data_IF_588298737762
#
_entry.id   IF_588298737762
#
_cell.length_a   1.000
_cell.length_b   1.000
_cell.length_c   1.000
_cell.angle_alpha   90.00
_cell.angle_beta   90.00
_cell.angle_gamma   90.00
#
_symmetry.space_group_name_H-M   'P 1'
#
loop_
_entity.id
_entity.type
_entity.pdbx_description
1 polymer ?
#
# COMPACT_ATOMS: atom_id res chain seq x y z
N UNK A 1 -1.18 0.07 -16.61
CA UNK A 1 -0.42 -0.22 -15.46
C UNK A 1 -0.94 -2.06 -15.55
N UNK A 2 -0.40 -2.69 -16.32
CA UNK A 2 -0.67 -3.82 -16.43
C UNK A 2 0.38 -4.96 -16.41
N UNK A 3 1.61 -4.69 -15.98
CA UNK A 3 2.83 -5.15 -15.70
C UNK A 3 2.24 -6.63 -14.63
N UNK A 4 2.49 -7.86 -14.84
CA UNK A 4 2.08 -8.73 -13.98
C UNK A 4 2.53 -8.91 -12.26
N UNK A 5 3.80 -7.60 -12.13
CA UNK A 5 4.37 -8.18 -10.89
C UNK A 5 3.87 -7.20 -9.70
N UNK A 6 4.64 -7.35 -8.71
CA UNK A 6 4.37 -6.41 -7.58
C UNK A 6 4.68 -4.62 -7.59
N UNK A 7 4.19 -3.83 -7.54
CA UNK A 7 4.28 -2.29 -7.42
C UNK A 7 5.09 -2.33 -6.06
N UNK A 8 6.28 -1.90 -6.10
CA UNK A 8 6.72 -0.18 -4.43
C UNK A 8 6.75 0.63 -4.78
N UNK A 9 6.07 1.32 -4.33
CA UNK A 9 6.00 3.27 -4.66
C UNK A 9 6.61 3.38 -3.16
N UNK A 10 7.80 4.18 -3.71
CA UNK A 10 8.63 5.09 -2.75
C UNK A 10 8.43 6.31 -2.72
N UNK A 11 7.81 7.16 -1.48
CA UNK A 11 7.83 8.80 -1.48
C UNK A 11 6.78 9.16 -1.99
N UNK A 12 5.73 8.00 -1.82
CA UNK A 12 4.45 8.61 -2.86
C UNK A 12 3.11 8.64 -2.01
N UNK A 13 3.44 8.67 -0.68
CA UNK A 13 2.39 9.23 0.31
C UNK A 13 1.57 10.08 0.13
N UNK A 14 2.09 11.32 -0.02
CA UNK A 14 1.24 12.05 -0.54
C UNK A 14 0.77 12.54 -1.58
N UNK A 15 0.96 12.14 -2.83
CA UNK A 15 0.03 11.39 -3.78
C UNK A 15 -0.91 10.36 -3.96
N UNK A 16 -0.70 9.78 -2.74
CA UNK A 16 -1.44 7.88 -2.59
C UNK A 16 -2.68 7.80 -3.59
N UNK A 17 -3.39 9.26 -3.49
CA UNK A 17 -5.06 9.00 -3.81
C UNK A 17 -4.39 9.12 -5.20
N UNK A 18 -3.87 10.23 -5.92
CA UNK A 18 -3.79 10.22 -7.01
C UNK A 18 -3.16 9.02 -8.00
N UNK A 19 -1.92 8.38 -7.27
CA UNK A 19 -1.37 7.40 -7.52
C UNK A 19 -1.91 6.00 -7.91
N UNK A 20 -3.19 6.00 -6.45
CA UNK A 20 -4.19 4.51 -7.27
C UNK A 20 -5.18 4.70 -7.62
N UNK A 21 -5.66 5.82 -7.69
CA UNK A 21 -6.81 6.57 -8.99
C UNK A 21 -6.10 6.23 -10.05
N UNK A 22 -4.50 6.58 -10.90
CA UNK A 22 -4.08 6.28 -11.83
C UNK A 22 -3.99 5.06 -12.08
N UNK A 23 -3.28 4.09 -11.18
CA UNK A 23 -3.30 2.78 -11.66
C UNK A 23 -4.94 2.00 -11.78
N UNK A 24 -5.29 2.35 -11.34
CA UNK A 24 -6.91 1.71 -11.40
C UNK A 24 -7.30 2.46 -12.94
N UNK A 25 -6.91 3.66 -13.33
CA UNK A 25 -7.66 3.91 -14.64
C UNK A 25 -6.66 3.67 -15.56
N UNK A 26 -5.50 3.01 -15.27
CA UNK A 26 -4.54 2.24 -16.33
C UNK A 26 -4.81 1.17 -16.56
N UNK A 27 -5.80 0.63 -16.00
CA UNK A 27 -6.43 -0.93 -15.90
C UNK A 27 -5.72 -1.86 -14.40
N UNK A 28 -4.97 -1.49 -13.45
CA UNK A 28 -5.15 -1.98 -12.65
C UNK A 28 -6.80 -2.61 -12.15
N UNK A 29 -7.02 -3.29 -10.96
CA UNK A 29 -8.39 -4.11 -10.42
C UNK A 29 -8.40 -2.91 -9.35
N UNK A 30 -9.77 -2.97 -9.22
CA UNK A 30 -9.72 -1.65 -7.70
C UNK A 30 -9.50 -2.37 -6.53
N UNK A 31 -9.85 -3.74 -6.65
CA UNK A 31 -9.81 -4.69 -5.33
C UNK A 31 -8.61 -5.37 -5.30
N UNK A 32 -7.40 -4.95 -6.38
CA UNK A 32 -6.23 -5.13 -6.32
C UNK A 32 -5.63 -5.03 -4.72
N UNK A 33 -5.17 -6.12 -3.69
CA UNK A 33 -4.33 -5.47 -2.42
C UNK A 33 -3.21 -4.69 -2.76
N UNK A 34 -3.31 -4.07 -1.54
CA UNK A 34 -2.41 -2.90 -1.35
C UNK A 34 -2.19 -2.80 0.26
N UNK A 35 -1.22 -2.25 0.48
CA UNK A 35 -0.67 -2.04 1.67
C UNK A 35 0.17 -0.89 1.81
N UNK A 36 0.25 -0.17 2.70
CA UNK A 36 1.00 0.87 3.58
C UNK A 36 2.03 0.60 4.54
N UNK A 37 3.54 0.42 4.46
CA UNK A 37 4.80 -0.11 5.69
C UNK A 37 5.13 1.70 6.16
N UNK A 38 4.22 2.44 7.36
CA UNK A 38 5.10 3.42 8.29
C UNK A 38 6.19 3.17 8.96
N UNK A 39 7.26 3.49 8.60
CA UNK A 39 8.84 3.63 9.38
C UNK A 39 8.88 1.92 9.63
N UNK A 40 9.00 1.33 8.37
CA UNK A 40 9.53 0.35 7.91
C UNK A 40 11.11 -0.39 9.13
N UNK A 41 10.57 -1.70 9.41
CA UNK A 41 11.82 -1.95 10.02
C UNK A 41 11.98 -1.58 11.62
N UNK A 42 11.18 -0.66 11.89
CA UNK A 42 11.63 -0.02 13.57
C UNK A 42 10.47 -0.51 14.32
N UNK A 43 10.70 0.16 15.45
CA UNK A 43 9.68 -0.16 16.80
C UNK A 43 8.41 0.51 16.34
N UNK A 44 8.34 1.42 15.65
CA UNK A 44 7.29 2.32 15.83
C UNK A 44 6.36 2.42 14.01
N UNK A 45 7.03 0.87 13.43
CA UNK A 45 6.40 0.35 12.71
C UNK A 45 4.63 0.17 12.41
N UNK A 46 3.90 0.79 11.52
CA UNK A 46 2.21 0.80 11.07
C UNK A 46 2.36 0.34 9.90
N UNK A 47 1.51 -0.87 9.69
CA UNK A 47 0.99 -1.07 8.22
C UNK A 47 -0.57 -1.28 8.38
N UNK A 48 -1.07 -0.71 7.24
CA UNK A 48 -2.05 -0.86 6.54
C UNK A 48 -2.31 -1.62 5.32
N UNK A 49 -3.11 -2.73 5.54
CA UNK A 49 -3.81 -3.49 4.73
C UNK A 49 -5.16 -3.32 3.79
N UNK A 50 -5.31 -3.02 2.82
CA UNK A 50 -6.59 -2.56 1.99
C UNK A 50 -6.63 -3.21 0.51
N UNK A 51 -7.52 -2.52 -0.12
CA UNK A 51 -7.59 -2.67 -1.08
C UNK A 51 -7.24 -1.14 -2.18
N UNK A 52 -6.69 -1.19 -3.74
CA UNK A 52 -5.96 -0.49 -4.47
C UNK A 52 -6.82 0.92 -4.44
N UNK A 53 -8.58 0.54 -4.28
CA UNK A 53 -9.26 1.77 -4.37
C UNK A 53 -9.62 2.62 -3.28
N UNK A 54 -9.22 1.81 -1.77
CA UNK A 54 -9.64 2.31 -0.45
C UNK A 54 -8.41 2.64 0.66
N UNK A 55 -7.29 1.97 0.07
CA UNK A 55 -5.54 2.63 0.41
C UNK A 55 -5.51 3.61 0.74
N UNK A 56 -5.56 4.69 0.08
CA UNK A 56 -5.66 5.91 0.36
C UNK A 56 -6.32 6.72 1.29
N UNK A 57 -7.69 6.34 1.47
CA UNK A 57 -8.35 6.87 2.86
C UNK A 57 -8.12 5.89 3.99
N UNK A 58 -8.34 5.02 4.15
CA UNK A 58 -7.55 3.92 4.94
C UNK A 58 -6.27 4.49 5.84
N UNK A 59 -5.04 4.93 4.82
CA UNK A 59 -4.21 5.38 5.40
C UNK A 59 -4.15 6.93 6.02
N UNK A 60 -5.09 7.33 5.35
CA UNK A 60 -5.60 8.67 5.92
C UNK A 60 -6.03 9.16 7.20
N UNK A 61 -7.23 7.53 7.64
CA UNK A 61 -7.81 7.65 8.96
C UNK A 61 -6.89 6.76 9.56
N UNK A 62 -6.15 6.32 9.60
CA UNK A 62 -5.09 5.84 10.04
C UNK A 62 -4.14 6.55 10.73
N UNK A 63 -3.92 7.76 9.93
CA UNK A 63 -3.49 9.01 10.13
C UNK A 63 -1.62 8.75 10.01
N UNK A 64 -1.27 7.73 9.16
CA UNK A 64 0.11 7.32 8.35
C UNK A 64 0.85 8.80 8.09
N UNK A 65 2.03 8.61 8.61
CA UNK A 65 2.66 10.44 7.85
C UNK A 65 4.17 9.38 7.39
N UNK A 66 5.00 10.14 6.56
CA UNK A 66 6.09 9.95 5.80
C UNK A 66 7.20 9.39 7.25
N UNK A 67 7.95 8.81 6.91
CA UNK A 67 8.36 8.03 5.52
C UNK A 67 7.28 6.43 5.79
N UNK A 68 6.73 6.59 4.10
CA UNK A 68 5.63 5.36 4.09
C UNK A 68 6.24 4.58 2.69
N UNK A 69 6.36 2.87 2.72
CA UNK A 69 6.26 2.28 1.42
C UNK A 69 5.14 2.20 1.19
N UNK A 70 4.82 1.80 -0.12
CA UNK A 70 3.70 1.06 -0.34
C UNK A 70 3.80 0.26 -0.72
N UNK A 71 2.64 -1.08 -1.16
CA UNK A 71 2.96 -2.32 -1.97
C UNK A 71 2.00 -2.30 -2.47
N UNK A 72 1.51 -2.70 -3.56
CA UNK A 72 0.58 -3.24 -4.65
C UNK A 72 0.88 -4.19 -5.08
N UNK A 73 -0.27 -5.78 -4.98
CA UNK A 73 -0.37 -6.82 -5.25
C UNK A 73 -0.30 -7.91 -4.46
N UNK A 74 -0.54 -9.20 -5.10
CA UNK A 74 -1.29 -9.87 -4.49
C UNK A 74 -0.36 -10.61 -3.37
N UNK A 75 1.19 -10.39 -3.18
CA UNK A 75 1.91 -10.38 -2.30
C UNK A 75 1.61 -9.88 -0.79
N UNK A 76 0.58 -8.98 -0.96
CA UNK A 76 0.10 -8.22 0.10
C UNK A 76 -0.69 -9.41 0.97
N UNK A 77 -1.73 -10.29 0.49
CA UNK A 77 -2.38 -11.57 0.99
C UNK A 77 -1.22 -12.37 1.81
N UNK A 78 -0.02 -12.60 1.57
CA UNK A 78 0.78 -12.86 2.54
C UNK A 78 1.69 -12.50 3.76
N UNK A 79 0.84 -11.57 4.48
CA UNK A 79 1.33 -10.98 5.36
C UNK A 79 0.53 -11.67 6.58
N UNK A 80 -0.40 -11.83 6.36
CA UNK A 80 -1.43 -12.58 7.37
C UNK A 80 -0.74 -13.99 7.78
N UNK A 81 -0.26 -15.14 7.12
CA UNK A 81 1.34 -15.91 6.69
C UNK A 81 2.49 -15.72 7.44
N UNK A 82 2.80 -14.32 7.41
CA UNK A 82 4.67 -14.48 7.09
C UNK A 82 4.18 -12.88 7.99
N UNK A 83 3.46 -12.79 9.19
CA UNK A 83 3.68 -11.36 9.72
C UNK A 83 4.12 -12.27 11.16
N UNK A 84 5.52 -11.66 11.43
CA UNK A 84 6.58 -12.07 12.29
C UNK A 84 7.16 -10.55 13.30
N UNK A 85 7.21 -9.47 12.52
CA UNK A 85 7.50 -8.05 13.45
C UNK A 85 6.50 -7.30 13.94
N UNK A 86 6.06 -6.52 15.08
CA UNK A 86 5.27 -5.64 15.42
C UNK A 86 6.25 -4.57 16.02
#
# INVERSE_FOLDING_TARGET
ATGPGTLVILMGHDRLALLAAGLVRFGRAADTPAACIERGTTAQQRVVVSTLEHLAADATAAGLRAPVATVVGDVVRLREKLEWFT
#
